data_IF_342088128251
#
_entry.id   IF_342088128251
#
_cell.length_a   1.000
_cell.length_b   1.000
_cell.length_c   1.000
_cell.angle_alpha   90.00
_cell.angle_beta   90.00
_cell.angle_gamma   90.00
#
_symmetry.space_group_name_H-M   'P 1'
#
loop_
_entity.id
_entity.type
_entity.pdbx_description
1 polymer ?
#
# COMPACT_ATOMS: atom_id res chain seq x y z
N UNK A 1 -6.87 -17.30 10.65
CA UNK A 1 -8.10 -17.01 9.38
C UNK A 1 -7.78 -15.27 9.23
N UNK A 2 -6.69 -14.58 9.79
CA UNK A 2 -6.59 -12.97 9.40
C UNK A 2 -5.54 -12.35 8.53
N UNK A 3 -4.68 -13.31 7.42
CA UNK A 3 -3.52 -13.04 6.74
C UNK A 3 -3.84 -12.06 5.75
N UNK A 4 -5.61 -12.55 5.24
CA UNK A 4 -6.03 -12.29 4.11
C UNK A 4 -5.83 -10.84 3.31
N UNK A 5 -5.96 -9.94 4.22
CA UNK A 5 -6.20 -8.44 3.95
C UNK A 5 -4.94 -8.11 4.29
N UNK A 6 -3.61 -8.31 5.21
CA UNK A 6 -2.44 -7.60 5.95
C UNK A 6 -1.55 -7.78 4.48
N UNK A 7 -1.62 -8.70 3.47
CA UNK A 7 -0.39 -8.79 2.23
C UNK A 7 -0.54 -7.51 1.36
N UNK A 8 -1.97 -6.93 1.10
CA UNK A 8 -2.02 -5.83 0.39
C UNK A 8 -1.42 -4.34 0.88
N UNK A 9 -1.31 -4.65 2.69
CA UNK A 9 -1.24 -2.95 3.04
C UNK A 9 0.78 -3.39 3.47
N UNK A 10 0.84 -4.57 3.81
CA UNK A 10 2.43 -4.90 4.12
C UNK A 10 3.22 -4.66 2.89
N UNK A 11 2.60 -4.98 1.31
CA UNK A 11 3.55 -4.76 0.40
C UNK A 11 3.21 -3.36 -0.22
N UNK A 12 1.93 -2.88 -0.33
CA UNK A 12 2.22 -1.35 -0.54
C UNK A 12 3.56 -0.48 0.67
N UNK A 13 3.56 -0.86 1.72
CA UNK A 13 4.53 -0.75 2.67
C UNK A 13 6.34 -0.72 2.15
N UNK A 14 6.25 -1.93 2.26
CA UNK A 14 7.55 -2.47 1.29
C UNK A 14 7.85 -1.85 0.49
N UNK A 15 6.91 -1.68 -1.12
CA UNK A 15 7.10 -1.17 -1.98
C UNK A 15 7.48 0.65 -1.71
N UNK A 16 6.97 1.27 -0.91
CA UNK A 16 7.09 2.34 -0.72
C UNK A 16 8.21 2.63 -0.04
N UNK A 17 8.80 2.02 1.32
CA UNK A 17 10.00 1.70 1.26
C UNK A 17 11.18 1.72 0.24
N UNK A 18 10.98 0.80 -0.69
CA UNK A 18 11.69 0.39 -1.93
C UNK A 18 11.64 1.70 -3.07
N UNK A 19 11.56 3.09 -2.27
CA UNK A 19 10.99 4.41 -3.09
C UNK A 19 9.75 3.81 -4.54
N UNK A 20 9.06 3.06 -4.31
CA UNK A 20 7.96 2.53 -5.44
C UNK A 20 6.88 3.75 -4.85
N UNK A 21 7.05 4.35 -6.08
CA UNK A 21 5.57 6.23 -5.82
C UNK A 21 4.16 5.38 -6.07
N UNK A 22 3.14 5.98 -5.71
CA UNK A 22 1.87 5.73 -5.20
C UNK A 22 1.25 5.09 -6.38
N UNK A 23 1.39 6.11 -7.61
CA UNK A 23 1.19 5.28 -9.29
C UNK A 23 1.55 3.81 -9.70
N UNK A 24 2.89 3.78 -8.99
CA UNK A 24 3.42 2.37 -9.53
C UNK A 24 2.82 0.89 -8.84
N UNK A 25 2.91 1.61 -6.94
CA UNK A 25 2.55 0.45 -6.49
C UNK A 25 0.51 0.37 -6.91
N UNK A 26 0.13 1.08 -7.59
CA UNK A 26 -1.58 1.05 -8.02
C UNK A 26 -1.61 0.49 -8.94
N UNK A 27 -0.54 0.67 -10.09
CA UNK A 27 -0.56 -0.11 -11.12
C UNK A 27 -0.24 -1.98 -10.83
N UNK A 28 0.78 -2.08 -9.77
CA UNK A 28 1.46 -4.03 -9.57
C UNK A 28 0.48 -4.33 -8.86
N UNK A 29 -0.57 -3.80 -7.98
CA UNK A 29 -1.48 -4.42 -7.25
C UNK A 29 -2.81 -4.13 -7.51
N UNK A 30 -3.10 -4.15 -8.79
CA UNK A 30 -4.26 -3.21 -9.33
C UNK A 30 -5.19 -2.99 -8.38
N UNK A 31 -5.39 -2.16 -7.64
CA UNK A 31 -5.67 -1.21 -6.58
C UNK A 31 -5.50 0.46 -6.59
N UNK A 32 -6.88 1.61 -6.52
CA UNK A 32 -6.82 2.45 -7.35
C UNK A 32 -5.26 3.08 -6.01
N UNK A 33 -5.14 4.30 -6.25
CA UNK A 33 -3.99 5.67 -6.12
C UNK A 33 -4.63 5.74 -4.76
N UNK A 34 -5.80 5.80 -4.72
CA UNK A 34 -6.02 6.57 -3.42
C UNK A 34 -6.93 5.62 -2.24
N UNK A 35 -6.72 4.50 -2.89
CA UNK A 35 -6.57 3.84 -1.70
C UNK A 35 -5.08 3.63 -1.33
N UNK A 36 -4.20 3.55 -1.98
CA UNK A 36 -2.43 3.47 -1.62
C UNK A 36 -2.44 4.62 -1.08
N UNK A 37 -2.57 5.57 -1.19
CA UNK A 37 -2.63 7.14 -0.13
C UNK A 37 -3.60 6.76 1.04
N UNK A 38 -4.43 6.37 0.95
CA UNK A 38 -5.11 6.53 2.21
C UNK A 38 -4.93 5.55 3.25
N UNK A 39 -3.68 4.38 2.46
CA UNK A 39 -3.54 3.22 3.58
C UNK A 39 -1.97 4.28 4.03
N UNK A 40 -1.12 4.39 3.34
CA UNK A 40 -0.26 4.95 3.78
C UNK A 40 -0.25 6.23 4.48
N UNK A 41 -1.50 7.36 4.72
CA UNK A 41 -1.66 8.42 5.52
C UNK A 41 -2.26 7.44 7.05
N UNK A 42 -2.72 6.50 6.94
CA UNK A 42 -3.16 5.65 7.81
C UNK A 42 -2.00 4.97 8.70
N UNK A 43 -1.29 4.56 7.87
CA UNK A 43 0.04 4.28 8.63
C UNK A 43 1.02 5.13 8.99
N UNK A 44 0.89 6.24 8.85
CA UNK A 44 2.28 7.17 8.85
C UNK A 44 1.69 8.56 9.94
N UNK A 45 0.43 8.27 10.74
CA UNK A 45 -0.36 8.71 11.23
C UNK A 45 -0.47 7.91 13.14
N UNK A 46 0.37 6.64 13.35
CA UNK A 46 0.33 5.79 14.24
C UNK A 46 2.11 5.67 15.03
#
# INVERSE_FOLDING_TARGET
YNARKQGIKDKIIEMTLNSSGVRDIGRVLKISKDTVVSLLKKNATH
#
